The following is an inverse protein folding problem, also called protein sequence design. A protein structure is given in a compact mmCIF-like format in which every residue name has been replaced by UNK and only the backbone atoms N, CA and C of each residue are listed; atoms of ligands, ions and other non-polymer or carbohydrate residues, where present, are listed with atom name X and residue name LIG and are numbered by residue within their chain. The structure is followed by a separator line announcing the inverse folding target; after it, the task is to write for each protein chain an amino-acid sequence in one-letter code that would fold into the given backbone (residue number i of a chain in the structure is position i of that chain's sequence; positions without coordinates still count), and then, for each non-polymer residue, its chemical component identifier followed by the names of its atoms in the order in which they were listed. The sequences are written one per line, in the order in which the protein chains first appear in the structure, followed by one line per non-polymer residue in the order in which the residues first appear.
data_IF_610550803304
#
_entry.id   IF_610550803304
#
_cell.length_a   1.000
_cell.length_b   1.000
_cell.length_c   1.000
_cell.angle_alpha   90.00
_cell.angle_beta   90.00
_cell.angle_gamma   90.00
#
_symmetry.space_group_name_H-M   'P 1'
#
loop_
_entity.id
_entity.type
_entity.pdbx_description
1 polymer ?
#
# COMPACT_ATOMS: atom_id res chain seq x y z
N UNK A 1 47.07 11.56 8.24
CA UNK A 1 45.93 12.28 7.90
C UNK A 1 44.96 11.15 7.02
N UNK A 2 44.13 10.20 7.27
CA UNK A 2 43.21 9.09 6.28
C UNK A 2 42.19 9.93 6.22
N UNK A 3 41.73 10.77 5.25
CA UNK A 3 40.40 10.49 4.61
C UNK A 3 39.20 9.38 4.68
N UNK A 4 38.72 8.86 5.73
CA UNK A 4 37.68 8.39 5.39
C UNK A 4 36.22 9.02 3.98
N UNK A 5 36.50 8.50 3.50
CA UNK A 5 35.32 8.53 2.09
C UNK A 5 34.00 8.22 3.59
N UNK A 6 33.49 9.08 3.36
CA UNK A 6 31.63 8.65 3.39
C UNK A 6 30.99 7.77 2.48
N UNK A 7 30.87 6.54 3.09
CA UNK A 7 30.54 5.43 1.85
C UNK A 7 29.34 6.02 2.08
N UNK A 8 28.20 6.83 1.58
CA UNK A 8 26.66 6.68 1.14
C UNK A 8 26.30 5.57 0.84
N UNK A 9 25.85 4.89 1.48
CA UNK A 9 24.49 3.98 1.10
C UNK A 9 23.83 4.31 -0.04
N UNK A 10 24.09 3.63 -1.28
CA UNK A 10 22.60 4.02 -2.63
C UNK A 10 22.03 3.22 -2.08
N UNK A 11 20.76 4.16 -2.08
CA UNK A 11 19.00 2.90 -2.14
C UNK A 11 18.19 3.01 -2.79
N UNK A 12 18.08 1.91 -3.09
CA UNK A 12 17.29 1.86 -4.43
C UNK A 12 15.73 1.97 -4.08
N UNK A 13 15.14 2.48 -5.11
CA UNK A 13 13.55 3.26 -4.94
C UNK A 13 12.84 2.93 -6.18
N UNK A 14 11.49 2.52 -5.41
CA UNK A 14 10.28 2.16 -7.09
C UNK A 14 9.90 3.98 -7.46
N UNK A 15 10.10 4.61 -8.75
CA UNK A 15 9.86 6.12 -9.06
C UNK A 15 8.97 5.58 -9.89
N UNK A 16 7.51 6.40 -9.60
CA UNK A 16 5.99 6.26 -10.23
C UNK A 16 6.30 8.22 -10.85
N UNK A 17 5.74 8.35 -12.13
CA UNK A 17 5.69 9.24 -12.45
C UNK A 17 4.30 9.55 -13.12
N UNK A 18 3.76 10.70 -13.77
CA UNK A 18 2.65 10.96 -14.51
C UNK A 18 2.87 12.33 -14.87
N UNK A 19 2.52 12.58 -16.26
CA UNK A 19 2.27 13.75 -17.18
C UNK A 19 0.84 14.63 -17.36
N UNK A 20 -0.20 13.94 -17.50
CA UNK A 20 -1.43 14.45 -17.37
C UNK A 20 -2.09 14.72 -16.34
N UNK A 21 -2.97 15.81 -16.34
CA UNK A 21 -4.01 16.54 -14.97
C UNK A 21 -4.14 15.36 -14.25
N UNK A 22 -5.62 14.20 -14.59
CA UNK A 22 -5.71 13.29 -14.25
C UNK A 22 -4.72 12.53 -13.39
N UNK A 23 -3.63 12.54 -14.05
CA UNK A 23 -2.52 11.34 -13.70
C UNK A 23 -1.46 12.01 -12.48
N UNK A 24 -1.27 13.06 -12.58
CA UNK A 24 -0.99 13.92 -11.15
C UNK A 24 -2.00 14.03 -10.25
N UNK A 25 -2.76 14.33 -10.42
CA UNK A 25 -4.03 14.52 -9.63
C UNK A 25 -4.30 13.14 -8.30
N UNK A 26 -4.45 11.74 -8.96
CA UNK A 26 -4.00 10.22 -8.53
C UNK A 26 -2.74 10.60 -7.97
N UNK A 27 -1.89 10.94 -7.94
CA UNK A 27 -0.29 10.92 -7.51
C UNK A 27 -0.47 11.65 -6.41
N UNK A 28 -0.62 12.76 -6.35
CA UNK A 28 -0.93 13.40 -5.32
C UNK A 28 -2.17 13.64 -4.38
N UNK A 29 -3.20 12.41 -4.36
CA UNK A 29 -3.98 12.06 -3.65
C UNK A 29 -3.22 10.70 -3.10
N UNK A 30 -2.83 10.10 -3.50
CA UNK A 30 -1.66 8.95 -3.09
C UNK A 30 -0.78 9.22 -2.28
N UNK A 31 -0.17 10.34 -2.65
CA UNK A 31 1.11 11.04 -1.62
C UNK A 31 -0.02 11.81 0.17
N UNK A 32 -0.57 12.25 -0.43
CA UNK A 32 -1.65 12.66 0.58
C UNK A 32 -2.09 11.67 1.77
N UNK A 33 -2.57 10.54 1.30
CA UNK A 33 -2.60 8.89 2.23
C UNK A 33 -1.36 8.60 2.58
N UNK A 34 -0.18 8.51 2.02
CA UNK A 34 1.06 8.61 1.99
C UNK A 34 1.49 8.97 3.23
N UNK A 35 1.47 10.83 3.34
CA UNK A 35 1.95 11.23 4.39
C UNK A 35 0.86 11.43 5.26
N UNK A 36 -0.23 11.28 5.20
CA UNK A 36 -1.70 11.27 6.32
C UNK A 36 -1.57 9.98 7.03
N UNK A 37 -2.67 9.11 6.56
CA UNK A 37 -2.92 7.84 7.72
C UNK A 37 -2.72 6.82 7.28
N UNK A 38 -1.36 6.68 6.51
CA UNK A 38 -0.61 5.47 5.94
C UNK A 38 0.54 5.40 6.60
N UNK A 39 0.76 6.42 7.40
CA UNK A 39 2.39 7.20 7.89
C UNK A 39 2.64 5.78 8.96
N UNK A 40 1.97 5.31 9.75
CA UNK A 40 2.42 4.04 10.79
C UNK A 40 2.32 2.96 9.99
N UNK A 41 1.93 2.98 9.16
CA UNK A 41 2.09 1.24 8.26
C UNK A 41 3.14 1.79 7.23
N UNK A 42 4.05 2.04 6.76
CA UNK A 42 5.05 2.35 5.81
C UNK A 42 6.17 1.84 6.39
N UNK A 43 6.82 0.77 5.76
CA UNK A 43 7.89 -0.04 5.65
C UNK A 43 7.28 -1.55 6.15
N UNK A 44 6.17 -1.86 6.40
CA UNK A 44 5.46 -2.63 7.53
C UNK A 44 4.21 -3.48 6.41
N UNK A 45 3.32 -2.55 6.03
CA UNK A 45 2.12 -3.14 5.13
C UNK A 45 1.94 -2.10 3.46
N UNK A 46 2.66 -1.07 3.99
CA UNK A 46 2.74 -0.26 2.34
C UNK A 46 4.25 0.34 2.37
N UNK A 47 4.61 0.38 1.24
CA UNK A 47 5.92 1.04 1.09
C UNK A 47 6.33 2.13 1.74
N UNK A 48 7.51 2.19 2.42
CA UNK A 48 8.54 3.64 2.57
C UNK A 48 7.64 4.47 1.54
N UNK A 49 7.42 5.54 1.97
CA UNK A 49 7.26 7.02 0.94
C UNK A 49 8.55 7.95 1.55
N UNK A 50 8.87 8.29 0.87
CA UNK A 50 9.92 9.19 0.69
C UNK A 50 10.11 10.55 -0.10
N UNK A 51 9.20 10.61 -0.91
CA UNK A 51 8.65 12.15 -1.08
C UNK A 51 7.48 12.34 -2.61
N UNK A 52 6.88 13.38 -2.47
CA UNK A 52 6.37 13.77 -3.91
C UNK A 52 7.10 14.94 -4.31
N UNK A 53 7.69 15.03 -5.51
CA UNK A 53 8.43 15.15 -6.72
C UNK A 53 7.29 16.17 -7.40
N UNK A 54 7.56 17.18 -8.02
CA UNK A 54 6.94 18.41 -9.30
C UNK A 54 8.14 18.73 -9.56
N UNK A 55 7.93 18.91 -10.92
CA UNK A 55 9.10 19.75 -12.10
C UNK A 55 8.26 19.50 -13.46
N UNK A 56 8.86 20.66 -13.98
CA UNK A 56 8.36 20.91 -15.66
C UNK A 56 9.18 21.28 -16.61
N UNK A 57 9.33 19.92 -17.28
CA UNK A 57 10.13 19.59 -18.55
C UNK A 57 9.86 19.99 -19.74
N UNK A 58 10.25 21.09 -20.41
CA UNK A 58 10.16 22.37 -21.12
C UNK A 58 8.21 22.69 -21.19
N UNK A 59 7.69 22.59 -21.50
CA UNK A 59 6.09 22.24 -21.73
C UNK A 59 5.45 21.69 -20.58
N UNK A 60 5.77 20.86 -20.11
CA UNK A 60 5.26 19.35 -20.16
C UNK A 60 5.07 19.50 -18.27
N UNK A 61 4.19 19.25 -17.31
CA UNK A 61 4.34 19.32 -16.02
C UNK A 61 4.38 17.56 -15.91
N UNK A 62 5.81 17.08 -15.22
CA UNK A 62 6.06 16.06 -14.46
C UNK A 62 5.50 16.27 -12.86
N UNK A 63 5.02 14.73 -12.70
CA UNK A 63 4.85 14.80 -11.12
C UNK A 63 5.26 13.27 -10.91
N UNK A 64 6.07 13.32 -9.95
CA UNK A 64 6.57 11.89 -9.11
C UNK A 64 6.62 11.64 -7.70
N UNK A 65 6.12 10.13 -7.49
CA UNK A 65 6.63 9.63 -6.03
C UNK A 65 7.23 9.02 -5.88
N UNK A 66 8.16 8.62 -4.80
CA UNK A 66 9.25 8.05 -4.86
C UNK A 66 8.84 7.16 -3.68
N UNK A 67 8.90 5.71 -3.71
CA UNK A 67 8.61 4.81 -2.60
C UNK A 67 9.89 4.16 -2.36
N UNK A 68 9.56 3.16 -1.39
CA UNK A 68 10.23 1.84 -1.09
C UNK A 68 10.12 0.97 -2.29
N UNK A 69 11.73 0.41 -2.81
CA UNK A 69 11.55 -0.55 -3.64
C UNK A 69 11.09 -2.18 -3.03
N UNK A 70 10.23 -2.51 -3.83
CA UNK A 70 9.64 -3.92 -3.44
C UNK A 70 10.24 -5.20 -4.87
N UNK A 71 10.89 -6.00 -4.43
CA UNK A 71 11.40 -6.79 -5.76
C UNK A 71 11.64 -8.33 -5.26
N UNK A 72 10.63 -8.76 -4.42
CA UNK A 72 10.58 -10.11 -3.95
C UNK A 72 9.61 -11.04 -5.18
N UNK A 73 9.38 -12.03 -4.56
CA UNK A 73 8.35 -13.32 -5.09
C UNK A 73 7.88 -13.34 -4.34
N UNK A 74 6.53 -13.54 -4.50
CA UNK A 74 5.20 -13.90 -4.03
C UNK A 74 5.20 -15.43 -3.69
N UNK A 75 4.86 -15.69 -2.26
CA UNK A 75 5.16 -17.35 -1.56
C UNK A 75 3.86 -17.73 -2.24
N UNK A 76 4.65 -19.44 -3.09
CA UNK A 76 3.76 -19.70 -3.99
C UNK A 76 2.43 -20.73 -2.72
N UNK A 77 2.33 -20.57 -1.49
CA UNK A 77 1.19 -21.12 -0.88
C UNK A 77 0.31 -20.16 -0.80
N UNK A 78 -0.66 -20.69 -1.15
CA UNK A 78 -2.06 -19.72 -1.71
C UNK A 78 -2.66 -19.10 -0.32
N UNK A 79 -2.54 -20.42 1.01
CA UNK A 79 -3.41 -19.71 1.84
C UNK A 79 -2.41 -18.52 2.69
N UNK A 80 -0.99 -19.16 2.63
CA UNK A 80 -0.56 -17.75 3.29
C UNK A 80 0.16 -16.21 2.55
N UNK A 81 -0.41 -16.58 1.18
CA UNK A 81 -0.63 -15.13 0.27
C UNK A 81 -1.68 -14.75 0.58
N UNK A 82 -3.14 -15.52 0.40
CA UNK A 82 -4.13 -14.88 1.44
C UNK A 82 -3.96 -14.15 2.42
N UNK A 83 -3.82 -14.69 3.48
CA UNK A 83 -3.37 -14.31 4.95
C UNK A 83 -2.64 -13.32 4.94
N UNK A 84 -1.52 -12.80 4.37
CA UNK A 84 -1.19 -11.45 3.81
C UNK A 84 -1.98 -10.21 3.44
N UNK A 85 -2.50 -10.72 2.47
CA UNK A 85 -3.61 -10.11 1.77
C UNK A 85 -4.79 -9.38 2.68
N UNK A 86 -5.30 -10.35 3.36
CA UNK A 86 -6.20 -9.97 4.50
C UNK A 86 -5.78 -8.85 5.76
N UNK A 87 -4.16 -9.56 6.23
CA UNK A 87 -3.61 -8.69 7.12
C UNK A 87 -3.59 -7.67 6.65
N UNK A 88 -2.73 -7.48 5.57
CA UNK A 88 -2.60 -6.22 4.95
C UNK A 88 -3.81 -5.13 4.76
N UNK A 89 -4.93 -5.50 4.30
CA UNK A 89 -6.00 -4.91 4.02
C UNK A 89 -6.72 -4.53 4.99
N UNK A 90 -7.30 -5.42 6.20
CA UNK A 90 -7.30 -5.11 7.79
C UNK A 90 -6.51 -4.00 8.48
N UNK A 91 -5.14 -3.72 8.03
CA UNK A 91 -4.27 -3.11 8.72
C UNK A 91 -4.66 -1.35 7.69
N UNK A 92 -4.43 -1.72 6.74
CA UNK A 92 -5.20 -0.06 5.84
C UNK A 92 -6.55 0.79 6.66
N UNK A 93 -7.57 -0.42 6.43
CA UNK A 93 -9.15 -0.10 7.06
C UNK A 93 -9.20 0.33 8.46
N UNK A 94 -7.89 0.09 9.39
CA UNK A 94 -7.71 0.45 10.88
C UNK A 94 -7.49 1.62 11.03
N UNK A 95 -6.97 2.33 9.51
CA UNK A 95 -6.72 3.63 9.64
C UNK A 95 -7.59 4.41 9.19
N UNK A 96 -8.91 3.83 8.41
CA UNK A 96 -9.63 4.46 7.72
C UNK A 96 -9.12 4.88 6.64
N UNK A 97 -8.46 4.03 5.97
CA UNK A 97 -8.05 3.86 4.31
C UNK A 97 -8.92 3.02 3.49
N UNK A 98 -9.76 3.57 2.70
CA UNK A 98 -10.76 2.38 1.68
C UNK A 98 -9.46 2.83 0.38
N UNK A 99 -8.98 1.82 -0.79
CA UNK A 99 -8.20 1.69 -1.00
C UNK A 99 -9.02 1.87 -3.02
N UNK A 100 -10.02 1.36 -2.36
CA UNK A 100 -11.37 0.97 -3.70
C UNK A 100 -10.67 0.02 -4.89
N UNK A 101 -9.77 -0.73 -4.54
CA UNK A 101 -9.37 -1.96 -6.53
C UNK A 101 -8.58 -2.79 -5.85
N UNK A 102 -8.86 -3.32 -4.37
CA UNK A 102 -7.70 -4.52 -3.86
C UNK A 102 -8.40 -6.05 -4.74
N UNK A 103 -9.24 -5.89 -4.98
CA UNK A 103 -9.78 -7.43 -6.33
C UNK A 103 -8.79 -7.12 -7.06
N UNK A 104 -8.17 -6.47 -7.68
CA UNK A 104 -6.80 -6.70 -8.27
C UNK A 104 -5.81 -6.83 -8.01
N UNK A 105 -5.25 -8.10 -7.97
CA UNK A 105 -4.07 -8.93 -7.41
C UNK A 105 -2.49 -8.26 -7.45
N UNK A 106 -2.58 -7.17 -8.69
CA UNK A 106 -1.58 -6.00 -8.74
C UNK A 106 -0.91 -5.25 -8.08
N UNK A 107 -2.41 -4.60 -7.07
CA UNK A 107 -2.03 -3.57 -6.28
C UNK A 107 -0.95 -4.51 -4.99
N UNK A 108 -1.08 -5.53 -4.75
CA UNK A 108 0.16 -6.32 -3.89
C UNK A 108 1.04 -6.50 -4.22
N UNK A 109 2.26 -5.79 -3.70
CA UNK A 109 3.58 -6.13 -4.01
C UNK A 109 4.37 -7.39 -2.81
N UNK A 110 5.55 -7.56 -3.15
CA UNK A 110 6.27 -7.87 -1.82
C UNK A 110 7.64 -7.35 -2.04
N UNK A 111 8.54 -7.54 -0.56
CA UNK A 111 9.47 -7.15 -0.72
C UNK A 111 10.35 -7.71 -0.85
N UNK A 112 11.86 -8.09 -0.47
CA UNK A 112 13.20 -8.70 -1.05
C UNK A 112 12.85 -10.10 0.32
N UNK A 113 11.93 -9.27 1.41
CA UNK A 113 11.46 -10.76 2.84
C UNK A 113 10.64 -11.45 2.79
N UNK A 114 10.05 -11.77 1.67
CA UNK A 114 8.50 -11.87 1.31
C UNK A 114 7.40 -11.55 1.76
N UNK A 115 7.57 -9.85 2.41
CA UNK A 115 6.63 -9.71 3.34
C UNK A 115 5.46 -8.75 2.13
N UNK A 116 4.45 -8.99 2.26
CA UNK A 116 3.20 -7.83 1.09
C UNK A 116 3.43 -6.72 1.91
N UNK A 117 2.97 -5.68 0.59
CA UNK A 117 2.91 -4.19 0.65
C UNK A 117 1.73 -3.91 -0.18
N UNK A 118 0.65 -3.03 0.04
CA UNK A 118 -0.25 -2.57 -0.75
C UNK A 118 0.46 -1.53 -1.38
N UNK A 119 0.00 -1.31 -2.59
CA UNK A 119 0.65 -0.03 -3.50
C UNK A 119 -0.43 0.63 -4.34
N UNK A 120 -0.56 1.59 -4.60
CA UNK A 120 -1.31 2.13 -6.21
C UNK A 120 -2.47 3.09 -5.22
N UNK A 121 -2.44 3.94 -4.06
CA UNK A 121 -3.36 4.13 -3.49
C UNK A 121 -4.05 5.79 -4.69
N UNK A 122 -4.32 5.82 -5.56
CA UNK A 122 -4.17 6.95 -6.34
C UNK A 122 -5.53 7.49 -6.40
N UNK A 123 -6.71 6.11 -6.45
CA UNK A 123 -8.34 6.33 -6.28
C UNK A 123 -8.51 5.80 -4.36
N UNK A 124 -7.78 6.08 -3.86
CA UNK A 124 -7.43 5.35 -2.20
C UNK A 124 -8.70 6.87 -1.38
N UNK A 125 -9.51 6.63 -0.55
CA UNK A 125 -10.35 7.34 -0.10
C UNK A 125 -10.25 7.25 1.33
N UNK A 126 -10.44 8.46 2.72
CA UNK A 126 -10.74 7.75 3.99
C UNK A 126 -11.70 7.63 4.25
N UNK A 127 -12.46 6.63 4.85
CA UNK A 127 -13.91 6.44 5.79
C UNK A 127 -13.64 5.85 6.99
N UNK A 128 -14.31 6.24 7.39
CA UNK A 128 -15.06 5.44 9.06
C UNK A 128 -14.99 3.99 8.93
N UNK A 129 -14.65 3.12 9.08
CA UNK A 129 -14.13 1.71 9.15
C UNK A 129 -14.26 1.19 10.43
N UNK A 130 -15.28 0.57 11.01
CA UNK A 130 -14.91 0.18 12.34
C UNK A 130 -13.87 -1.17 12.43
N UNK A 131 -13.32 -1.37 11.36
CA UNK A 131 -12.34 -2.12 11.32
C UNK A 131 -12.62 -3.78 10.89
N UNK A 132 -12.14 -4.89 10.50
CA UNK A 132 -11.89 -6.17 10.41
C UNK A 132 -10.98 -6.69 10.76
N UNK A 133 -11.04 -7.59 11.82
CA UNK A 133 -10.30 -8.60 11.85
C UNK A 133 -10.32 -9.86 11.05
N UNK A 134 -8.88 -9.71 10.23
CA UNK A 134 -9.08 -11.20 9.14
C UNK A 134 -9.67 -12.17 9.86
N UNK A 135 -10.40 -13.26 9.08
CA UNK A 135 -11.10 -14.27 9.53
C UNK A 135 -10.30 -15.33 9.51
N UNK A 136 -8.96 -15.76 10.28
CA UNK A 136 -8.04 -16.77 9.55
C UNK A 136 -8.21 -17.84 10.29
N UNK A 137 -9.26 -18.18 11.38
CA UNK A 137 -9.81 -19.34 11.79
C UNK A 137 -11.58 -19.40 11.72
N UNK A 138 -11.57 -20.65 11.72
CA UNK A 138 -13.05 -21.14 11.91
C UNK A 138 -14.13 -20.13 12.24
N UNK A 139 -15.36 -19.30 12.11
CA UNK A 139 -16.27 -18.89 12.64
C UNK A 139 -16.67 -19.86 14.31
N UNK A 140 -16.65 -19.94 14.85
CA UNK A 140 -16.91 -19.68 16.38
C UNK A 140 -18.34 -18.65 16.54
N UNK A 141 -18.81 -18.86 17.34
CA UNK A 141 -19.87 -17.69 17.83
C UNK A 141 -19.33 -16.66 18.19
N UNK A 142 -18.10 -16.41 18.61
CA UNK A 142 -17.16 -15.45 18.87
C UNK A 142 -16.42 -14.36 18.05
N UNK A 143 -16.80 -14.96 16.59
CA UNK A 143 -15.90 -14.54 16.04
C UNK A 143 -16.39 -12.91 15.57
N UNK A 144 -15.79 -11.85 15.57
CA UNK A 144 -15.85 -10.56 15.20
C UNK A 144 -16.89 -10.69 13.79
N UNK A 145 -18.51 -10.33 13.60
CA UNK A 145 -18.58 -9.56 12.64
C UNK A 145 -18.33 -9.81 11.14
N UNK A 146 -18.24 -9.92 10.14
CA UNK A 146 -17.50 -9.38 8.94
C UNK A 146 -17.87 -7.90 8.97
N UNK A 147 -16.64 -6.64 8.10
CA UNK A 147 -17.22 -5.25 8.36
C UNK A 147 -18.52 -5.32 7.52
N UNK A 148 -20.13 -5.29 7.39
CA UNK A 148 -20.99 -5.43 7.04
C UNK A 148 -20.92 -3.84 6.48
N UNK A 149 -20.62 -2.78 7.08
CA UNK A 149 -20.37 -1.46 6.38
C UNK A 149 -19.46 -0.67 5.34
N UNK A 150 -18.13 -1.90 5.60
CA UNK A 150 -17.49 -1.96 4.46
C UNK A 150 -17.37 -2.63 3.18
N UNK A 151 -17.35 -2.28 2.01
CA UNK A 151 -17.44 -2.71 0.49
C UNK A 151 -16.30 -3.84 0.77
N UNK A 152 -15.10 -2.98 0.29
CA UNK A 152 -14.05 -3.25 0.38
C UNK A 152 -13.27 -3.97 1.11
N UNK A 153 -13.56 -4.27 2.43
CA UNK A 153 -13.17 -5.21 3.30
C UNK A 153 -14.11 -6.92 3.19
N UNK A 154 -15.25 -6.43 3.20
CA UNK A 154 -16.30 -7.73 2.53
C UNK A 154 -15.75 -8.15 1.28
N UNK A 155 -15.44 -7.41 0.42
CA UNK A 155 -14.76 -8.09 -1.20
C UNK A 155 -13.92 -8.99 -0.85
N UNK A 156 -12.95 -8.60 0.24
CA UNK A 156 -11.64 -9.17 0.22
C UNK A 156 -11.90 -10.22 1.13
N UNK A 157 -12.57 -10.42 1.72
CA UNK A 157 -12.96 -11.46 2.84
C UNK A 157 -13.69 -12.79 1.65
N UNK A 158 -14.20 -12.25 1.33
CA UNK A 158 -14.68 -13.48 0.38
C UNK A 158 -14.45 -13.65 -0.56
N UNK A 159 -12.92 -13.47 -1.28
CA UNK A 159 -12.08 -13.65 -2.44
C UNK A 159 -10.68 -14.73 -1.62
N UNK A 160 -10.24 -13.60 -0.63
CA UNK A 160 -9.01 -14.36 0.39
C UNK A 160 -8.91 -14.86 1.64
N UNK A 161 -10.42 -14.50 2.67
CA UNK A 161 -10.65 -15.02 3.70
C UNK A 161 -11.03 -16.94 3.73
#
# INVERSE_FOLDING_TARGET
RSGASEDTASLTVALKWATTADTIDRLYNEACIYEGNLKRLQGTFVPKFYGLFLAKIGVTPVCCIVLEWCCGTPTQDIRELNRQKMLATAQIHSVGVDHGLLKDGHHFVVDSRNRLRIVDFGVAYVHECKGGIPLLKRRDENTPEVCSECRELRDMENTFG
#
